data_IF_640726548040
#
_entry.id   IF_640726548040
#
_cell.length_a   1.000
_cell.length_b   1.000
_cell.length_c   1.000
_cell.angle_alpha   90.00
_cell.angle_beta   90.00
_cell.angle_gamma   90.00
#
_symmetry.space_group_name_H-M   'P 1'
#
loop_
_entity.id
_entity.type
_entity.pdbx_description
1 polymer ?
#
# COMPACT_ATOMS: atom_id res chain seq x y z
N UNK A 1 -55.11 -16.02 39.29
CA UNK A 1 -55.04 -16.96 38.57
C UNK A 1 -53.90 -17.71 38.35
N UNK A 2 -53.36 -18.67 38.61
CA UNK A 2 -51.80 -19.92 38.16
C UNK A 2 -51.09 -19.13 37.47
N UNK A 3 -49.17 -19.24 37.81
CA UNK A 3 -48.55 -20.07 38.72
C UNK A 3 -48.36 -21.04 38.24
N UNK A 4 -47.00 -21.11 38.14
CA UNK A 4 -46.30 -22.41 37.94
C UNK A 4 -44.82 -21.81 38.36
N UNK A 5 -44.05 -22.19 40.29
CA UNK A 5 -43.02 -22.56 40.00
C UNK A 5 -42.37 -23.73 39.82
N UNK A 6 -41.08 -23.93 39.82
CA UNK A 6 -40.57 -25.30 39.42
C UNK A 6 -38.84 -25.24 39.75
N UNK A 7 -37.99 -26.27 40.14
CA UNK A 7 -37.48 -25.60 41.20
C UNK A 7 -35.78 -25.35 41.00
N UNK A 8 -34.97 -25.20 41.95
CA UNK A 8 -33.62 -25.54 42.48
C UNK A 8 -33.37 -26.69 43.09
N UNK A 9 -31.95 -27.11 42.72
CA UNK A 9 -31.10 -27.71 43.69
C UNK A 9 -29.83 -28.31 42.85
N UNK A 10 -28.73 -27.90 43.37
CA UNK A 10 -27.62 -29.00 42.75
C UNK A 10 -26.10 -27.95 43.41
N UNK A 11 -25.80 -28.25 44.51
CA UNK A 11 -24.41 -27.44 45.16
C UNK A 11 -23.14 -27.48 44.60
N UNK A 12 -22.21 -27.55 44.79
CA UNK A 12 -20.57 -27.35 44.74
C UNK A 12 -19.93 -28.36 44.58
N UNK A 13 -18.77 -28.42 43.30
CA UNK A 13 -17.97 -29.73 43.57
C UNK A 13 -16.88 -29.14 43.69
N UNK A 14 -15.94 -29.55 44.56
CA UNK A 14 -14.10 -28.99 44.80
C UNK A 14 -13.34 -29.40 43.22
N UNK A 15 -12.21 -28.30 42.96
CA UNK A 15 -10.96 -28.75 42.16
C UNK A 15 -10.12 -27.50 42.28
N UNK A 16 -9.47 -27.70 43.48
CA UNK A 16 -8.11 -27.38 44.20
C UNK A 16 -7.15 -27.78 43.54
N UNK A 17 -6.69 -27.11 41.85
CA UNK A 17 -5.44 -27.61 41.64
C UNK A 17 -4.41 -26.76 42.35
N UNK A 18 -3.58 -27.61 42.42
CA UNK A 18 -2.45 -26.75 43.41
C UNK A 18 -1.20 -26.61 42.08
N UNK A 19 -0.86 -25.38 41.47
CA UNK A 19 0.51 -25.04 40.93
C UNK A 19 1.84 -25.27 41.92
N UNK A 20 2.46 -26.35 41.73
CA UNK A 20 3.87 -26.38 42.36
C UNK A 20 5.22 -25.60 41.59
N UNK A 21 5.45 -24.40 42.49
CA UNK A 21 6.73 -23.46 42.72
C UNK A 21 7.88 -23.80 41.74
N UNK A 22 7.65 -23.87 40.83
CA UNK A 22 9.16 -23.84 39.35
C UNK A 22 10.36 -22.44 40.20
N UNK A 23 11.45 -22.43 41.06
CA UNK A 23 11.91 -21.07 41.50
C UNK A 23 13.36 -21.79 40.62
N UNK A 24 12.76 -21.10 39.34
CA UNK A 24 14.71 -21.45 38.47
C UNK A 24 15.60 -19.66 38.91
N UNK A 25 16.38 -20.07 39.91
CA UNK A 25 17.49 -19.12 39.94
C UNK A 25 18.46 -18.78 38.63
N UNK A 26 18.30 -17.74 38.69
CA UNK A 26 19.55 -16.79 37.53
C UNK A 26 20.64 -16.82 38.07
N UNK A 27 21.55 -17.73 37.15
CA UNK A 27 23.19 -17.23 37.55
C UNK A 27 23.71 -15.81 36.68
N UNK A 28 23.78 -14.56 37.98
CA UNK A 28 24.63 -13.76 37.50
C UNK A 28 25.83 -13.83 37.11
N UNK A 29 25.88 -13.41 35.70
CA UNK A 29 27.31 -13.88 34.37
C UNK A 29 27.45 -12.23 34.24
N UNK A 30 28.69 -11.34 35.25
CA UNK A 30 29.10 -10.34 34.84
C UNK A 30 30.70 -10.93 33.83
N UNK A 31 30.00 -10.34 32.60
CA UNK A 31 31.22 -10.48 31.66
C UNK A 31 31.19 -8.81 31.40
N UNK A 32 31.99 -8.18 31.18
CA UNK A 32 33.09 -7.33 30.99
C UNK A 32 33.40 -7.26 29.22
N UNK A 33 33.10 -5.86 29.43
CA UNK A 33 33.55 -4.84 28.24
C UNK A 33 35.03 -4.81 27.55
N UNK A 34 36.05 -5.15 26.73
CA UNK A 34 36.99 -4.55 26.33
C UNK A 34 36.29 -2.88 25.49
N UNK A 35 36.69 -2.14 25.70
CA UNK A 35 37.44 -0.76 24.94
C UNK A 35 38.18 -1.22 24.16
N UNK A 36 38.07 -0.95 22.60
CA UNK A 36 39.24 -1.15 21.80
C UNK A 36 39.46 0.23 20.96
N UNK A 37 40.41 0.95 21.64
CA UNK A 37 40.60 2.91 21.21
C UNK A 37 41.91 2.13 19.80
N UNK A 38 41.35 2.74 18.00
CA UNK A 38 42.44 3.33 17.85
C UNK A 38 43.26 1.95 16.60
N UNK A 39 42.49 2.27 15.88
CA UNK A 39 43.59 2.57 14.25
C UNK A 39 42.89 3.37 13.19
N UNK A 40 43.06 4.53 12.68
CA UNK A 40 43.04 5.00 11.29
C UNK A 40 43.98 4.61 10.09
N UNK A 41 43.96 3.56 9.73
CA UNK A 41 44.81 3.50 8.63
C UNK A 41 44.39 4.47 7.25
N UNK A 42 45.70 5.10 6.85
CA UNK A 42 46.36 5.77 5.76
C UNK A 42 46.20 4.82 4.75
N UNK A 43 45.24 5.31 3.80
CA UNK A 43 45.61 5.43 2.22
C UNK A 43 46.59 3.53 2.10
N UNK A 44 46.05 3.07 1.15
CA UNK A 44 46.45 2.12 -0.18
C UNK A 44 45.98 2.02 -1.09
N UNK A 45 46.73 2.79 -2.45
CA UNK A 45 46.08 2.80 -4.05
C UNK A 45 46.98 1.40 -4.14
N UNK A 46 45.97 1.03 -5.10
CA UNK A 46 46.62 -0.29 -5.77
C UNK A 46 47.43 -0.02 -7.18
N UNK A 47 48.44 -0.35 -7.70
CA UNK A 47 48.69 -0.20 -8.70
C UNK A 47 47.40 -0.76 -10.22
N UNK A 48 47.51 0.72 -11.27
CA UNK A 48 47.09 0.18 -12.24
C UNK A 48 47.63 -0.92 -13.30
N UNK A 49 47.53 -2.35 -13.22
CA UNK A 49 47.98 -3.01 -14.49
C UNK A 49 46.80 -3.14 -15.40
N UNK A 50 47.26 -2.47 -16.22
CA UNK A 50 47.25 -2.50 -17.72
C UNK A 50 46.82 -3.66 -18.35
N UNK A 51 45.64 -4.51 -18.80
CA UNK A 51 45.81 -5.05 -19.81
C UNK A 51 45.42 -4.54 -21.32
N UNK A 52 46.38 -5.04 -21.89
CA UNK A 52 47.03 -5.25 -23.37
C UNK A 52 45.96 -6.02 -24.19
N UNK A 53 44.92 -5.56 -25.01
CA UNK A 53 43.76 -6.26 -25.69
C UNK A 53 45.20 -6.47 -26.83
N UNK A 54 44.93 -7.65 -27.56
CA UNK A 54 45.05 -8.44 -28.74
C UNK A 54 44.24 -8.12 -29.98
N UNK A 55 44.86 -7.41 -30.49
CA UNK A 55 43.82 -7.23 -32.23
C UNK A 55 44.04 -8.48 -32.80
N UNK A 56 43.19 -8.44 -33.77
CA UNK A 56 43.10 -9.18 -35.06
C UNK A 56 42.27 -10.66 -34.55
N UNK A 57 41.17 -10.54 -35.88
CA UNK A 57 41.49 -11.05 -37.31
C UNK A 57 40.25 -10.50 -38.08
N UNK A 58 40.26 -9.48 -39.36
CA UNK A 58 39.27 -8.81 -39.77
C UNK A 58 38.56 -9.79 -41.29
N UNK A 59 37.34 -10.23 -41.18
CA UNK A 59 37.03 -11.03 -42.43
C UNK A 59 36.33 -10.06 -43.36
N UNK A 60 36.88 -9.50 -44.25
CA UNK A 60 36.16 -8.51 -45.58
C UNK A 60 34.92 -9.46 -46.39
N UNK A 61 33.36 -8.43 -45.99
CA UNK A 61 33.00 -8.96 -47.23
C UNK A 61 32.99 -7.56 -47.74
N UNK A 62 33.19 -7.10 -49.50
CA UNK A 62 32.38 -6.22 -50.04
C UNK A 62 31.43 -5.51 -50.43
N UNK A 63 31.07 -4.48 -50.67
CA UNK A 63 30.22 -4.20 -51.90
C UNK A 63 28.73 -3.96 -51.34
N UNK A 64 28.35 -2.81 -50.74
CA UNK A 64 27.71 -1.62 -51.53
C UNK A 64 27.72 -0.56 -51.35
N UNK A 65 27.35 0.61 -51.95
CA UNK A 65 27.84 2.04 -51.81
C UNK A 65 25.83 2.22 -51.47
N UNK A 66 25.75 3.63 -50.71
CA UNK A 66 24.71 4.66 -50.52
C UNK A 66 24.47 5.25 -49.47
N UNK A 67 25.18 6.14 -49.08
CA UNK A 67 24.95 7.16 -48.45
C UNK A 67 23.41 7.82 -47.89
N UNK A 68 23.00 7.00 -47.01
CA UNK A 68 21.77 7.10 -45.84
C UNK A 68 21.69 8.33 -45.47
N UNK A 69 20.96 9.54 -45.87
CA UNK A 69 21.41 10.51 -45.47
C UNK A 69 20.47 10.42 -44.01
N UNK A 70 20.38 10.68 -42.89
CA UNK A 70 20.13 10.71 -41.65
C UNK A 70 18.79 11.37 -41.37
N UNK A 71 17.35 10.34 -41.82
CA UNK A 71 16.76 11.17 -42.16
C UNK A 71 16.03 11.24 -40.39
N UNK A 72 15.85 12.36 -39.91
CA UNK A 72 15.15 12.14 -38.75
C UNK A 72 14.51 11.84 -38.54
N UNK A 73 13.04 10.78 -37.84
CA UNK A 73 11.96 10.73 -37.87
C UNK A 73 11.00 12.11 -37.90
N UNK A 74 10.47 12.56 -38.46
CA UNK A 74 9.56 13.06 -38.77
C UNK A 74 8.41 12.86 -37.89
N UNK A 75 8.36 12.83 -36.56
CA UNK A 75 6.90 12.21 -35.91
C UNK A 75 6.07 13.33 -36.42
N UNK A 76 5.05 13.47 -37.62
CA UNK A 76 4.44 13.95 -38.44
C UNK A 76 2.98 13.73 -38.30
N UNK A 77 2.63 13.19 -37.31
CA UNK A 77 0.98 12.87 -36.56
C UNK A 77 0.93 14.19 -35.80
N UNK A 78 0.44 15.27 -36.78
CA UNK A 78 0.45 16.73 -36.47
C UNK A 78 -0.99 17.06 -35.71
N UNK A 79 -0.94 16.50 -34.47
CA UNK A 79 -1.71 17.33 -33.41
C UNK A 79 -1.01 18.66 -33.42
N UNK A 80 -1.88 19.38 -34.25
CA UNK A 80 -1.73 20.91 -34.36
C UNK A 80 -2.05 21.33 -33.12
N UNK A 81 -1.53 22.29 -32.00
CA UNK A 81 -1.34 22.79 -30.92
C UNK A 81 -2.51 23.54 -31.39
N UNK A 82 -3.72 23.29 -30.39
CA UNK A 82 -4.52 24.33 -30.54
C UNK A 82 -4.46 25.29 -29.29
N UNK A 83 -4.46 26.29 -29.75
CA UNK A 83 -4.03 27.91 -29.32
C UNK A 83 -5.30 27.62 -28.34
N UNK A 84 -4.98 28.02 -26.91
CA UNK A 84 -6.13 28.50 -26.06
C UNK A 84 -6.80 29.54 -26.03
N UNK A 85 -7.56 30.18 -26.90
CA UNK A 85 -7.98 31.50 -26.83
C UNK A 85 -8.19 32.00 -25.87
N UNK A 86 -7.21 32.79 -24.67
CA UNK A 86 -7.03 33.16 -23.48
C UNK A 86 -7.58 34.57 -23.85
N UNK A 87 -8.76 34.90 -24.71
CA UNK A 87 -9.43 36.31 -24.76
C UNK A 87 -11.17 36.42 -23.26
N UNK A 88 -10.50 36.91 -22.30
CA UNK A 88 -11.25 36.65 -21.56
C UNK A 88 -12.48 37.78 -21.52
N UNK A 89 -12.39 38.57 -22.39
CA UNK A 89 -13.50 39.49 -23.12
C UNK A 89 -14.79 38.60 -23.72
N UNK A 90 -14.87 37.12 -23.63
CA UNK A 90 -15.93 36.35 -23.96
C UNK A 90 -16.25 36.16 -23.05
N UNK A 91 -15.40 35.59 -21.87
CA UNK A 91 -16.39 34.92 -20.57
C UNK A 91 -17.22 36.41 -19.80
N UNK A 92 -18.18 36.43 -20.56
CA UNK A 92 -19.60 37.11 -19.92
C UNK A 92 -20.14 36.25 -18.98
N UNK A 93 -20.18 36.62 -17.18
CA UNK A 93 -20.38 36.18 -16.40
C UNK A 93 -21.96 36.50 -16.40
N UNK A 94 -22.17 37.10 -16.86
CA UNK A 94 -24.03 37.25 -17.34
C UNK A 94 -24.69 36.19 -17.98
N UNK A 95 -23.62 35.25 -18.71
CA UNK A 95 -24.37 34.21 -19.57
C UNK A 95 -23.64 32.86 -18.33
N UNK A 96 -24.37 32.87 -17.10
CA UNK A 96 -24.87 32.08 -15.91
C UNK A 96 -25.89 31.59 -16.49
N UNK A 97 -25.47 30.14 -17.25
CA UNK A 97 -26.46 29.13 -18.07
C UNK A 97 -26.89 28.14 -16.76
N UNK A 98 -27.26 28.65 -16.25
CA UNK A 98 -27.70 28.16 -14.87
C UNK A 98 -28.96 26.54 -15.86
N UNK A 99 -27.63 25.47 -16.21
CA UNK A 99 -27.79 24.52 -16.82
C UNK A 99 -28.88 23.89 -15.91
N UNK A 100 -30.20 23.81 -16.78
CA UNK A 100 -31.60 23.48 -16.30
C UNK A 100 -31.19 22.36 -15.97
N UNK A 101 -31.19 21.80 -14.30
CA UNK A 101 -31.20 20.63 -14.24
C UNK A 101 -32.36 20.16 -13.72
N UNK A 102 -33.20 19.88 -14.90
CA UNK A 102 -34.33 19.28 -15.09
C UNK A 102 -34.72 17.48 -14.71
N UNK A 103 -34.08 17.61 -13.32
CA UNK A 103 -34.43 16.71 -12.45
C UNK A 103 -35.25 17.32 -11.35
N UNK A 104 -36.36 16.70 -11.55
CA UNK A 104 -37.82 17.48 -10.15
C UNK A 104 -37.03 16.83 -8.50
N UNK A 105 -36.45 17.85 -7.88
CA UNK A 105 -36.02 17.75 -6.79
C UNK A 105 -36.69 18.92 -6.19
N UNK A 106 -36.99 18.49 -4.98
CA UNK A 106 -38.14 18.86 -4.43
C UNK A 106 -38.15 20.62 -3.79
N UNK A 107 -38.99 21.36 -3.50
CA UNK A 107 -38.67 22.78 -3.35
C UNK A 107 -37.50 23.09 -2.32
N UNK A 108 -37.23 24.15 -3.43
CA UNK A 108 -36.42 25.31 -3.28
C UNK A 108 -36.07 25.71 -1.86
N UNK A 109 -36.81 25.55 -0.58
CA UNK A 109 -36.09 25.72 0.94
C UNK A 109 -35.61 25.23 1.40
N UNK A 110 -35.88 23.86 1.65
CA UNK A 110 -34.95 22.92 1.75
C UNK A 110 -33.68 22.90 1.25
N UNK A 111 -33.20 23.21 -0.01
CA UNK A 111 -32.28 22.73 -0.75
C UNK A 111 -30.73 24.01 -0.27
N UNK A 112 -31.08 25.27 -0.06
CA UNK A 112 -30.31 25.82 0.44
C UNK A 112 -29.45 25.55 2.13
N UNK A 113 -30.16 24.52 3.09
CA UNK A 113 -29.47 23.71 3.91
C UNK A 113 -28.93 22.78 3.35
N UNK A 114 -29.59 21.85 2.53
CA UNK A 114 -28.45 20.65 2.10
C UNK A 114 -27.48 21.02 0.85
N UNK A 115 -26.92 22.20 0.36
CA UNK A 115 -25.44 22.28 0.20
C UNK A 115 -24.91 22.91 0.72
N UNK A 116 -24.58 22.11 2.55
CA UNK A 116 -23.38 22.30 3.67
C UNK A 116 -22.08 21.65 2.71
N UNK A 117 -21.11 22.88 2.27
CA UNK A 117 -19.57 23.19 1.87
C UNK A 117 -19.22 22.83 2.75
N UNK A 118 -17.97 22.38 2.20
CA UNK A 118 -17.31 22.16 3.40
C UNK A 118 -17.26 20.93 4.37
N UNK A 119 -17.39 21.51 6.00
CA UNK A 119 -17.72 21.38 7.06
C UNK A 119 -18.90 20.68 7.05
N UNK A 120 -20.17 21.33 6.87
CA UNK A 120 -21.42 20.16 6.80
C UNK A 120 -21.17 18.76 5.93
N UNK A 121 -20.38 18.87 4.79
CA UNK A 121 -20.30 17.37 4.35
C UNK A 121 -19.20 16.74 5.44
N UNK A 122 -18.39 17.02 5.76
CA UNK A 122 -17.94 16.46 6.90
C UNK A 122 -18.15 15.60 8.01
N UNK A 123 -18.78 16.64 8.03
CA UNK A 123 -19.58 16.27 10.09
C UNK A 123 -21.14 15.26 9.08
N UNK A 124 -21.35 15.52 8.19
CA UNK A 124 -22.33 14.57 7.81
C UNK A 124 -21.69 13.05 7.49
N UNK A 125 -20.57 13.28 6.76
CA UNK A 125 -19.87 11.75 6.98
C UNK A 125 -18.99 11.02 8.02
N UNK A 126 -19.23 11.92 8.82
CA UNK A 126 -18.54 11.03 9.89
C UNK A 126 -20.10 10.66 10.89
N UNK A 127 -20.97 11.72 11.22
CA UNK A 127 -21.72 11.80 12.21
C UNK A 127 -22.69 10.70 12.05
N UNK A 128 -23.25 9.94 13.18
CA UNK A 128 -24.47 8.59 12.97
C UNK A 128 -25.80 8.95 13.13
N UNK A 129 -26.00 10.67 13.31
CA UNK A 129 -27.60 10.75 13.24
C UNK A 129 -28.05 11.66 11.67
N UNK A 130 -29.27 11.62 11.54
CA UNK A 130 -29.57 12.28 10.59
C UNK A 130 -29.40 12.73 9.23
N UNK A 131 -27.67 11.57 8.55
CA UNK A 131 -27.46 11.96 7.19
C UNK A 131 -28.34 12.02 6.10
N UNK A 132 -28.85 12.91 5.47
CA UNK A 132 -29.70 12.27 4.03
C UNK A 132 -28.71 10.84 3.06
N UNK A 133 -27.22 11.05 3.12
CA UNK A 133 -26.98 10.04 2.40
C UNK A 133 -27.35 8.60 2.78
N UNK A 134 -27.55 7.83 1.75
CA UNK A 134 -27.68 6.30 1.96
C UNK A 134 -26.32 5.18 2.81
N UNK A 135 -26.43 4.45 3.74
CA UNK A 135 -25.70 3.97 3.97
C UNK A 135 -24.48 3.71 3.69
N UNK A 136 -24.50 2.84 2.15
CA UNK A 136 -23.95 2.27 1.18
C UNK A 136 -23.11 3.41 0.74
N UNK A 137 -23.43 4.73 0.52
CA UNK A 137 -22.82 5.81 -0.18
C UNK A 137 -21.86 6.29 1.18
N UNK A 138 -22.24 6.55 2.42
CA UNK A 138 -21.44 7.18 3.47
C UNK A 138 -20.14 5.91 3.56
N UNK A 139 -20.75 5.00 3.42
CA UNK A 139 -19.46 3.94 3.70
C UNK A 139 -18.58 3.98 2.19
N UNK A 140 -18.74 4.29 1.03
CA UNK A 140 -17.94 4.42 0.15
C UNK A 140 -17.07 6.11 -0.21
N UNK A 141 -18.17 6.89 0.25
CA UNK A 141 -17.32 7.97 0.36
C UNK A 141 -15.98 8.38 1.66
N UNK A 142 -16.56 7.56 2.84
CA UNK A 142 -15.60 7.16 3.35
C UNK A 142 -14.47 6.52 3.50
N UNK A 143 -14.63 5.79 2.54
CA UNK A 143 -13.56 4.86 1.68
C UNK A 143 -12.74 5.19 0.64
N UNK A 144 -13.50 6.73 0.37
CA UNK A 144 -12.27 7.43 -0.47
C UNK A 144 -11.90 8.64 0.26
N UNK A 145 -12.13 9.16 1.04
CA UNK A 145 -11.92 10.19 1.95
C UNK A 145 -11.65 10.19 3.50
N UNK A 146 -10.93 8.57 3.36
CA UNK A 146 -10.20 8.21 4.58
C UNK A 146 -9.11 9.38 4.70
N UNK A 147 -9.74 9.66 6.17
CA UNK A 147 -8.55 11.03 6.80
C UNK A 147 -6.70 10.54 6.64
N UNK A 148 -6.57 9.55 6.52
CA UNK A 148 -4.64 9.50 6.57
C UNK A 148 -4.51 9.37 5.26
N UNK A 149 -5.27 9.12 4.31
CA UNK A 149 -4.85 9.13 2.74
C UNK A 149 -5.49 10.90 2.11
N UNK A 150 -6.59 11.13 2.16
CA UNK A 150 -7.07 12.12 1.76
C UNK A 150 -7.05 13.62 2.36
N UNK A 151 -5.66 14.45 1.99
CA UNK A 151 -5.45 15.69 2.03
C UNK A 151 -6.51 16.73 2.16
N UNK A 152 -7.52 16.28 0.71
CA UNK A 152 -9.12 16.92 1.06
C UNK A 152 -9.54 17.51 2.09
N UNK A 153 -9.71 16.71 3.02
CA UNK A 153 -10.45 17.45 5.13
C UNK A 153 -9.72 18.81 5.24
N UNK A 154 -8.74 19.17 4.76
CA UNK A 154 -7.84 20.23 5.13
C UNK A 154 -7.77 21.33 4.44
N UNK A 155 -8.91 20.94 3.57
CA UNK A 155 -9.30 21.96 2.60
C UNK A 155 -10.40 23.22 3.27
N UNK A 156 -11.00 22.59 4.94
CA UNK A 156 -12.38 22.93 5.58
C UNK A 156 -13.64 23.30 4.49
N UNK A 157 -13.36 24.79 4.81
CA UNK A 157 -15.15 25.19 4.22
C UNK A 157 -14.35 25.21 2.37
N UNK A 158 -13.03 25.59 2.05
CA UNK A 158 -13.30 25.35 0.57
C UNK A 158 -13.43 23.97 -0.16
N UNK A 159 -13.80 22.85 0.26
CA UNK A 159 -13.72 21.85 -0.38
C UNK A 159 -15.32 21.64 -0.70
N UNK A 160 -15.22 21.33 -2.56
CA UNK A 160 -16.27 21.23 -2.70
C UNK A 160 -16.96 19.79 -2.89
N UNK A 161 -17.89 19.16 -2.33
CA UNK A 161 -17.91 17.44 -2.41
C UNK A 161 -18.24 17.22 -3.81
N UNK A 162 -17.84 16.48 -4.39
CA UNK A 162 -18.71 16.00 -5.86
C UNK A 162 -19.77 16.17 -6.01
N UNK A 163 -20.07 16.14 -7.05
CA UNK A 163 -21.40 16.09 -7.31
C UNK A 163 -22.19 15.02 -7.36
N UNK A 164 -23.36 14.67 -6.76
CA UNK A 164 -24.41 13.58 -6.19
C UNK A 164 -24.92 12.98 -7.50
N UNK A 165 -24.57 13.29 -8.69
CA UNK A 165 -24.73 12.65 -9.52
C UNK A 165 -24.61 11.34 -9.95
N UNK A 166 -25.93 10.74 -10.26
CA UNK A 166 -26.15 9.06 -10.15
C UNK A 166 -24.94 8.32 -11.06
N UNK A 167 -24.38 9.11 -12.03
CA UNK A 167 -23.51 8.55 -12.86
C UNK A 167 -21.77 8.72 -12.76
N UNK A 168 -22.04 9.48 -11.87
CA UNK A 168 -20.37 9.82 -11.30
C UNK A 168 -20.59 9.18 -10.04
N UNK A 169 -21.35 8.84 -9.32
CA UNK A 169 -21.50 7.60 -8.33
C UNK A 169 -21.12 6.04 -8.62
N UNK A 170 -22.27 5.73 -9.30
CA UNK A 170 -21.61 5.00 -9.84
C UNK A 170 -20.33 4.47 -10.76
N UNK A 171 -19.46 5.34 -11.60
CA UNK A 171 -17.98 5.02 -12.51
C UNK A 171 -17.33 4.61 -10.71
N UNK A 172 -17.96 5.72 -9.72
CA UNK A 172 -16.91 5.92 -8.66
C UNK A 172 -17.25 4.48 -7.79
N UNK A 173 -18.06 3.85 -7.74
CA UNK A 173 -18.28 2.01 -7.38
C UNK A 173 -17.35 1.16 -7.95
N UNK A 174 -17.46 1.72 -8.95
CA UNK A 174 -16.90 0.26 -10.15
C UNK A 174 -15.42 0.51 -9.56
N UNK A 175 -14.58 2.04 -10.15
CA UNK A 175 -13.54 2.12 -9.62
C UNK A 175 -13.20 1.76 -8.50
N UNK A 176 -13.99 1.97 -7.35
CA UNK A 176 -13.23 1.50 -6.07
C UNK A 176 -14.04 -0.27 -5.82
N UNK A 177 -14.34 -0.62 -6.47
CA UNK A 177 -14.40 -2.58 -6.54
C UNK A 177 -12.80 -2.86 -7.91
N UNK A 178 -12.12 -2.28 -8.50
CA UNK A 178 -11.44 -2.32 -9.13
C UNK A 178 -9.97 -2.46 -8.57
N UNK A 179 -10.33 -1.27 -7.53
CA UNK A 179 -8.83 -0.85 -6.69
C UNK A 179 -9.00 -2.09 -5.58
N UNK A 180 -10.47 -2.38 -5.03
CA UNK A 180 -10.27 -3.59 -4.08
C UNK A 180 -9.37 -5.07 -4.70
N UNK A 181 -10.09 -4.87 -5.86
CA UNK A 181 -9.99 -6.11 -6.80
C UNK A 181 -8.32 -6.26 -7.18
N UNK A 182 -7.21 -5.24 -7.04
CA UNK A 182 -5.95 -4.95 -6.89
C UNK A 182 -5.43 -5.24 -5.78
N UNK A 183 -5.88 -4.52 -4.70
CA UNK A 183 -5.38 -4.85 -3.48
C UNK A 183 -5.79 -6.34 -2.96
N UNK A 184 -6.38 -7.07 -3.18
CA UNK A 184 -6.65 -8.44 -2.94
C UNK A 184 -5.39 -8.99 -4.00
N UNK A 185 -5.03 -8.83 -4.97
CA UNK A 185 -4.35 -9.13 -5.70
C UNK A 185 -2.94 -9.52 -5.30
N UNK A 186 -2.46 -8.11 -4.83
CA UNK A 186 -1.08 -8.00 -3.85
C UNK A 186 -1.48 -8.51 -2.44
N UNK A 187 -2.31 -8.76 -2.15
CA UNK A 187 -2.05 -9.55 -1.07
C UNK A 187 -2.08 -10.73 -1.12
N UNK A 188 -2.08 -11.76 -2.11
CA UNK A 188 -2.15 -12.94 -2.90
C UNK A 188 -0.95 -13.08 -3.04
N UNK A 189 -0.14 -12.30 -3.95
CA UNK A 189 0.65 -12.33 -4.43
C UNK A 189 1.48 -11.92 -3.29
N UNK A 190 1.93 -11.72 -2.36
CA UNK A 190 2.37 -11.31 -1.02
C UNK A 190 2.09 -12.39 -0.34
N UNK A 191 1.37 -13.07 -0.04
CA UNK A 191 1.67 -14.84 0.61
C UNK A 191 1.50 -15.93 -0.18
N UNK A 192 2.01 -15.68 -1.54
CA UNK A 192 2.72 -16.32 -2.24
C UNK A 192 4.09 -17.05 -2.35
N UNK A 193 4.54 -18.60 -1.74
CA UNK A 193 5.67 -18.64 -2.36
C UNK A 193 6.81 -17.80 -3.00
N UNK A 194 6.04 -17.27 -4.25
CA UNK A 194 6.73 -16.99 -5.38
C UNK A 194 7.43 -15.15 -4.98
N UNK A 195 6.67 -14.89 -3.97
CA UNK A 195 7.29 -13.35 -3.39
C UNK A 195 8.62 -13.20 -3.54
N UNK A 196 9.04 -12.53 -3.67
CA UNK A 196 10.55 -12.15 -3.34
C UNK A 196 10.93 -11.18 -2.86
N UNK A 197 11.79 -10.94 -2.16
CA UNK A 197 12.04 -9.11 -1.61
C UNK A 197 13.09 -8.83 -2.32
N UNK A 198 12.78 -7.66 -3.46
CA UNK A 198 13.30 -6.74 -4.38
C UNK A 198 13.05 -7.42 -5.50
N UNK A 199 11.86 -8.16 -5.73
CA UNK A 199 11.43 -8.24 -7.12
C UNK A 199 10.13 -8.94 -7.02
N UNK A 200 9.29 -7.82 -6.34
CA UNK A 200 7.88 -8.03 -5.66
C UNK A 200 7.04 -8.44 -7.05
N UNK A 201 7.48 -8.34 -8.37
CA UNK A 201 6.43 -7.84 -9.77
C UNK A 201 5.66 -6.72 -9.70
N UNK A 202 5.01 -6.56 -10.82
CA UNK A 202 4.26 -5.68 -11.01
C UNK A 202 2.64 -5.27 -10.41
N UNK A 203 2.60 -5.91 -9.20
CA UNK A 203 1.48 -5.34 -8.83
C UNK A 203 1.51 -4.53 -7.45
N UNK A 204 3.02 -4.66 -7.25
CA UNK A 204 3.73 -3.77 -6.12
C UNK A 204 4.23 -2.43 -6.87
N UNK A 205 4.18 -1.52 -5.96
CA UNK A 205 4.93 -0.33 -6.39
C UNK A 205 6.33 -0.40 -7.22
N UNK A 206 7.11 0.05 -7.67
CA UNK A 206 8.11 -0.23 -8.47
C UNK A 206 9.62 0.31 -7.50
N UNK A 207 9.21 1.29 -6.80
CA UNK A 207 10.14 1.14 -5.51
C UNK A 207 10.51 -0.31 -4.70
N UNK A 208 9.34 -1.20 -4.50
CA UNK A 208 10.00 -2.41 -3.80
C UNK A 208 10.84 -3.33 -4.97
N UNK A 209 11.08 -3.05 -6.03
CA UNK A 209 11.96 -3.42 -6.80
C UNK A 209 13.13 -3.14 -7.07
N UNK A 210 14.12 -3.76 -6.29
CA UNK A 210 15.32 -3.23 -6.22
C UNK A 210 16.36 -2.69 -7.66
N UNK A 211 16.09 -1.18 -8.19
CA UNK A 211 17.14 -0.85 -9.12
C UNK A 211 18.35 -0.86 -9.37
N UNK A 212 18.77 -2.00 -8.75
CA UNK A 212 20.36 -2.53 -8.81
C UNK A 212 20.50 -3.62 -9.77
N UNK A 213 19.03 -4.38 -10.08
CA UNK A 213 18.83 -5.60 -10.27
C UNK A 213 19.39 -4.97 -11.95
N UNK A 214 19.28 -4.10 -12.19
CA UNK A 214 19.21 -3.84 -14.10
C UNK A 214 20.20 -3.79 -14.38
N UNK A 215 21.41 -3.25 -13.94
CA UNK A 215 22.78 -3.00 -14.19
C UNK A 215 24.18 -4.35 -14.26
N UNK A 216 23.72 -5.19 -13.71
CA UNK A 216 24.22 -6.62 -13.55
C UNK A 216 23.90 -7.37 -14.25
N UNK A 217 24.55 -7.75 -15.56
CA UNK A 217 24.17 -8.51 -16.49
C UNK A 217 23.97 -9.87 -15.95
N UNK A 218 23.56 -10.98 -17.09
CA UNK A 218 22.77 -12.28 -16.38
C UNK A 218 23.66 -12.83 -15.89
N UNK A 219 25.10 -12.93 -15.37
CA UNK A 219 25.89 -13.46 -14.78
C UNK A 219 26.06 -13.26 -13.17
N UNK A 220 25.55 -12.07 -12.70
CA UNK A 220 24.67 -12.14 -10.92
C UNK A 220 24.00 -13.19 -10.68
N UNK A 221 22.80 -14.13 -11.25
CA UNK A 221 21.95 -14.93 -10.67
C UNK A 221 22.74 -15.77 -9.83
N UNK A 222 24.06 -16.04 -9.69
CA UNK A 222 24.31 -17.18 -8.79
C UNK A 222 24.76 -16.82 -7.22
N UNK A 223 24.53 -15.41 -7.06
CA UNK A 223 25.16 -14.99 -6.08
C UNK A 223 24.01 -14.71 -4.92
N UNK A 224 22.78 -15.01 -5.37
CA UNK A 224 21.53 -14.56 -4.28
C UNK A 224 21.67 -15.77 -3.13
N UNK A 225 21.74 -15.23 -1.58
CA UNK A 225 21.27 -16.27 -0.91
C UNK A 225 20.29 -17.23 -1.61
N UNK A 226 20.75 -18.41 -1.42
CA UNK A 226 20.00 -19.69 -1.41
C UNK A 226 18.61 -19.02 -0.86
N UNK A 227 17.16 -19.09 -1.43
CA UNK A 227 16.50 -18.91 -0.90
C UNK A 227 15.55 -20.45 -1.08
N UNK A 228 16.17 -20.57 0.76
CA UNK A 228 15.11 -22.14 0.91
C UNK A 228 13.89 -21.62 0.84
N UNK A 229 13.84 -23.02 -0.01
CA UNK A 229 12.65 -23.09 -0.63
C UNK A 229 11.38 -23.40 0.83
N UNK A 230 10.36 -21.83 0.56
CA UNK A 230 9.90 -21.79 2.07
C UNK A 230 8.69 -22.62 1.42
N UNK A 231 7.90 -23.18 2.68
CA UNK A 231 6.64 -24.29 2.77
C UNK A 231 5.38 -23.39 3.19
N UNK A 232 3.80 -23.45 2.45
CA UNK A 232 3.21 -22.91 3.67
C UNK A 232 2.89 -23.31 4.25
N UNK A 233 2.58 -22.86 5.79
CA UNK A 233 1.62 -23.87 7.17
C UNK A 233 0.53 -22.82 7.87
N UNK A 234 -0.28 -23.27 7.02
CA UNK A 234 -1.86 -22.59 7.45
C UNK A 234 -2.21 -23.14 8.96
N UNK A 235 -1.15 -24.18 9.14
CA UNK A 235 -1.63 -24.36 10.45
C UNK A 235 -1.22 -23.57 11.58
N UNK A 236 -0.31 -22.95 11.46
CA UNK A 236 -0.27 -21.48 12.57
C UNK A 236 -0.82 -20.27 12.50
N UNK A 237 -1.91 -20.22 11.91
CA UNK A 237 -3.29 -19.18 11.37
C UNK A 237 -4.12 -18.95 12.58
N UNK A 238 -4.32 -20.61 13.12
CA UNK A 238 -5.12 -20.84 14.15
C UNK A 238 -4.12 -19.99 15.74
N UNK A 239 -2.74 -20.27 15.67
CA UNK A 239 -2.29 -19.61 16.92
C UNK A 239 -1.53 -18.61 16.52
N UNK A 240 -1.52 -17.38 15.49
CA UNK A 240 -1.51 -16.36 15.02
C UNK A 240 -1.65 -15.75 15.83
N UNK A 241 -2.50 -15.62 17.25
CA UNK A 241 -2.28 -15.07 18.35
C UNK A 241 -1.60 -15.00 19.65
N UNK A 242 -1.02 -16.30 19.48
CA UNK A 242 0.41 -16.53 20.28
C UNK A 242 1.60 -15.69 19.45
N UNK A 243 1.67 -15.93 18.21
CA UNK A 243 2.57 -15.38 17.35
C UNK A 243 2.73 -13.11 18.02
N UNK A 244 2.05 -12.99 18.46
CA UNK A 244 1.41 -11.47 18.57
C UNK A 244 2.38 -10.68 19.64
N UNK A 245 2.81 -11.36 20.37
CA UNK A 245 3.86 -10.99 21.51
C UNK A 245 5.78 -10.71 20.79
N UNK A 246 5.52 -12.02 20.01
CA UNK A 246 6.66 -12.40 19.58
C UNK A 246 7.32 -11.07 18.61
N UNK A 247 6.37 -11.05 17.43
CA UNK A 247 6.44 -9.97 16.30
C UNK A 247 6.34 -8.67 16.83
N UNK A 248 5.82 -8.60 17.95
CA UNK A 248 5.77 -7.40 18.59
C UNK A 248 7.23 -6.80 19.01
N UNK A 249 8.24 -7.53 19.54
CA UNK A 249 9.46 -7.49 19.79
C UNK A 249 10.34 -8.15 18.87
N UNK A 250 9.98 -8.50 17.68
CA UNK A 250 10.83 -8.71 16.09
C UNK A 250 10.83 -7.43 15.67
N UNK A 251 12.22 -7.60 15.20
CA UNK A 251 12.05 -6.41 14.10
C UNK A 251 12.04 -7.24 12.29
N UNK A 252 10.88 -6.27 11.60
CA UNK A 252 10.89 -6.83 10.47
C UNK A 252 11.83 -6.58 9.57
N UNK A 253 12.27 -7.86 8.51
CA UNK A 253 13.65 -7.97 7.39
C UNK A 253 13.16 -6.82 6.56
N UNK A 254 11.86 -6.81 6.06
CA UNK A 254 11.02 -6.33 5.51
C UNK A 254 9.87 -5.70 5.70
N UNK A 255 9.56 -4.41 5.38
CA UNK A 255 8.76 -3.43 5.86
C UNK A 255 8.53 -2.35 4.91
N UNK A 256 7.51 -2.90 4.12
CA UNK A 256 7.32 -1.71 3.10
C UNK A 256 5.76 -1.25 2.86
N UNK A 257 5.05 0.10 2.61
CA UNK A 257 3.86 0.49 2.01
C UNK A 257 3.80 0.80 1.02
N UNK A 258 2.09 0.77 0.29
CA UNK A 258 1.56 0.67 -1.09
C UNK A 258 1.03 2.31 -0.67
N UNK A 259 0.50 2.93 -1.92
CA UNK A 259 0.14 4.14 -1.96
C UNK A 259 -1.06 4.17 -1.49
N UNK A 260 -2.09 2.78 -1.59
CA UNK A 260 -3.33 3.20 -0.73
C UNK A 260 -3.15 2.62 0.64
N UNK A 261 -2.20 2.82 1.50
CA UNK A 261 -1.41 2.71 2.92
C UNK A 261 -1.96 1.37 3.33
N UNK A 262 -1.77 0.45 2.68
CA UNK A 262 -1.42 -0.96 3.09
C UNK A 262 0.02 -1.06 3.56
N UNK A 263 0.53 -1.68 4.93
CA UNK A 263 1.81 -2.00 5.16
C UNK A 263 2.12 -3.48 4.77
N UNK A 264 2.80 -3.83 4.49
CA UNK A 264 3.18 -5.43 4.38
C UNK A 264 4.51 -5.76 4.95
N UNK A 265 4.33 -6.79 5.66
CA UNK A 265 5.82 -6.90 6.75
C UNK A 265 6.32 -8.46 6.84
N UNK A 266 7.68 -8.73 6.65
CA UNK A 266 8.41 -10.13 7.01
C UNK A 266 9.08 -10.24 7.84
N UNK A 267 8.90 -11.10 8.99
CA UNK A 267 9.51 -11.29 10.04
C UNK A 267 10.11 -12.63 9.97
N UNK A 268 11.40 -12.96 10.43
CA UNK A 268 12.19 -13.77 10.68
C UNK A 268 12.60 -14.32 11.87
N UNK A 269 11.66 -15.78 12.06
CA UNK A 269 11.54 -16.16 13.74
C UNK A 269 11.95 -17.66 13.92
N UNK A 270 13.71 -17.36 13.96
CA UNK A 270 14.27 -18.59 13.50
C UNK A 270 14.33 -19.02 12.03
N UNK A 271 13.61 -20.27 12.18
CA UNK A 271 13.46 -21.10 11.21
C UNK A 271 11.89 -20.13 10.40
N UNK A 272 11.30 -19.79 10.81
CA UNK A 272 9.81 -19.40 10.06
C UNK A 272 10.08 -17.99 9.71
N UNK A 273 9.45 -18.01 8.74
CA UNK A 273 9.21 -16.66 7.61
C UNK A 273 7.40 -16.03 8.15
N UNK A 274 7.10 -15.66 8.94
CA UNK A 274 6.04 -14.59 9.33
C UNK A 274 5.71 -13.45 8.30
N UNK A 275 4.91 -13.59 7.42
CA UNK A 275 4.43 -12.29 6.61
C UNK A 275 3.14 -11.95 6.67
N UNK A 276 3.19 -10.11 7.46
CA UNK A 276 2.07 -10.20 7.97
C UNK A 276 1.34 -8.98 6.95
N UNK A 277 0.13 -8.48 6.74
CA UNK A 277 -0.49 -7.18 6.32
C UNK A 277 -1.29 -6.53 6.90
N UNK A 278 -0.98 -5.58 7.15
CA UNK A 278 -1.78 -3.94 7.78
C UNK A 278 -2.60 -3.68 7.16
N UNK A 279 -3.85 -3.27 7.30
CA UNK A 279 -4.40 -1.90 6.84
C UNK A 279 -3.93 -0.85 7.63
N UNK A 280 -4.14 0.11 6.91
CA UNK A 280 -4.56 1.63 7.76
C UNK A 280 -4.93 1.96 8.77
N UNK A 281 -5.79 1.56 9.16
CA UNK A 281 -6.46 1.72 10.43
C UNK A 281 -6.56 0.40 11.12
N UNK A 282 -6.30 -0.44 10.16
CA UNK A 282 -6.68 -2.52 11.08
C UNK A 282 -5.49 -2.89 11.98
N UNK A 283 -6.18 -3.77 12.62
CA UNK A 283 -4.60 -4.97 13.50
C UNK A 283 -4.16 -5.19 12.25
N UNK A 284 -2.84 -6.04 12.43
CA UNK A 284 -1.74 -6.57 11.61
C UNK A 284 -2.18 -8.09 11.70
N UNK A 285 -2.50 -8.56 10.40
CA UNK A 285 -3.18 -9.88 10.03
C UNK A 285 -2.08 -10.58 9.38
N UNK A 286 -1.86 -12.01 9.87
CA UNK A 286 -1.19 -12.70 9.65
C UNK A 286 -1.01 -13.83 8.36
#
# INVERSE_FOLDING_TARGET
FTGIAGPRLGGPLAGRIGVPSARMGMPTARLGMPSGALQARKGFIPPSRGFVAPAAAISARPGFMGPSRLAAPSLGLGVQPRGVDLNLNKFSLTDTTTSSRKGSVASSEDLADAVTFGTGFWKQLEGSEHSSLGEQEKTLLKAIFNPSLSDRRGEGELFVPPDPLFSYGQRLKILLLEELAVRNKRREAFFSTDFVMGDAGPTFPWAWTCAFQIKQGSDAKKRAPEQVALKPRPEYKVEASQLRPALASATPIFDERTEDGLRFRIYRLGDIEVRTVQDLEGEEEV
#
